data_IF_767568387418
#
_entry.id   IF_767568387418
#
_cell.length_a   1.000
_cell.length_b   1.000
_cell.length_c   1.000
_cell.angle_alpha   90.00
_cell.angle_beta   90.00
_cell.angle_gamma   90.00
#
_symmetry.space_group_name_H-M   'P 1'
#
loop_
_entity.id
_entity.type
_entity.pdbx_description
1 polymer ?
#
# COMPACT_ATOMS: atom_id res chain seq x y z
N UNK A 1 -18.12 46.65 -7.26
CA UNK A 1 -18.41 45.58 -6.86
C UNK A 1 -17.68 44.33 -7.77
N UNK A 2 -17.35 44.70 -8.89
CA UNK A 2 -16.86 43.09 -9.76
C UNK A 2 -15.37 42.57 -9.10
N UNK A 3 -14.16 43.89 -8.48
CA UNK A 3 -12.81 43.14 -8.15
C UNK A 3 -13.23 41.99 -6.94
N UNK A 4 -14.15 42.12 -6.01
CA UNK A 4 -14.02 41.08 -4.99
C UNK A 4 -14.43 39.43 -5.34
N UNK A 5 -15.12 39.34 -6.43
CA UNK A 5 -15.17 38.10 -6.80
C UNK A 5 -14.41 37.44 -7.78
N UNK A 6 -12.93 38.22 -8.18
CA UNK A 6 -12.13 37.56 -8.95
C UNK A 6 -11.23 37.10 -7.79
N UNK A 7 -10.88 37.47 -6.75
CA UNK A 7 -9.89 37.34 -5.35
C UNK A 7 -10.32 35.80 -5.12
N UNK A 8 -11.49 36.09 -4.92
CA UNK A 8 -12.41 34.62 -4.03
C UNK A 8 -12.01 33.14 -5.31
N UNK A 9 -12.03 33.60 -6.00
CA UNK A 9 -12.05 32.52 -7.00
C UNK A 9 -10.20 32.13 -7.18
N UNK A 10 -9.70 32.68 -6.95
CA UNK A 10 -7.91 32.58 -7.14
C UNK A 10 -7.70 32.11 -5.53
N UNK A 11 -8.41 32.33 -4.87
CA UNK A 11 -8.41 31.49 -3.81
C UNK A 11 -8.39 30.12 -3.69
N UNK A 12 -10.18 29.65 -4.10
CA UNK A 12 -10.68 28.80 -4.75
C UNK A 12 -9.57 27.45 -5.15
N UNK A 13 -9.06 28.40 -6.15
CA UNK A 13 -7.69 27.71 -6.94
C UNK A 13 -6.53 26.86 -6.51
N UNK A 14 -6.40 28.14 -5.31
CA UNK A 14 -5.09 28.23 -4.24
C UNK A 14 -5.25 26.92 -3.55
N UNK A 15 -6.94 26.78 -3.15
CA UNK A 15 -7.34 25.84 -1.79
C UNK A 15 -7.20 24.34 -2.57
N UNK A 16 -7.59 24.20 -4.06
CA UNK A 16 -7.46 22.81 -4.57
C UNK A 16 -6.15 22.47 -5.06
N UNK A 17 -5.28 23.30 -5.31
CA UNK A 17 -3.80 22.63 -4.90
C UNK A 17 -3.55 21.99 -3.92
N UNK A 18 -3.91 22.71 -2.46
CA UNK A 18 -3.44 22.20 -1.22
C UNK A 18 -3.83 20.86 -1.24
N UNK A 19 -5.47 20.84 -1.58
CA UNK A 19 -6.08 19.77 -1.64
C UNK A 19 -5.09 18.31 -2.46
N UNK A 20 -4.81 18.84 -3.72
CA UNK A 20 -3.97 17.91 -4.64
C UNK A 20 -2.43 17.32 -4.22
N UNK A 21 -2.36 18.71 -3.00
CA UNK A 21 -0.52 18.26 -2.38
C UNK A 21 -1.12 17.32 -1.31
N UNK A 22 -2.07 17.53 -0.61
CA UNK A 22 -1.77 16.12 0.82
C UNK A 22 -2.80 15.22 0.23
N UNK A 23 -3.60 14.89 -1.10
CA UNK A 23 -4.25 13.63 -2.16
C UNK A 23 -3.03 12.81 -2.53
N UNK A 24 -1.55 13.99 -2.92
CA UNK A 24 -0.60 13.11 -3.15
C UNK A 24 0.39 12.75 -2.13
N UNK A 25 0.59 13.11 -1.00
CA UNK A 25 1.14 12.81 -0.29
C UNK A 25 0.80 11.40 0.96
N UNK A 26 -0.85 11.12 0.25
CA UNK A 26 -2.00 10.35 0.90
C UNK A 26 -1.47 9.18 0.18
N UNK A 27 -1.59 9.63 -1.08
CA UNK A 27 -1.43 8.03 -2.48
C UNK A 27 0.25 7.85 -1.95
N UNK A 28 1.62 8.37 -1.36
CA UNK A 28 2.60 7.92 -1.20
C UNK A 28 2.43 7.16 -0.43
N UNK A 29 2.22 7.56 1.24
CA UNK A 29 1.59 6.72 2.19
C UNK A 29 1.21 5.27 1.86
N UNK A 30 -0.23 5.59 1.51
CA UNK A 30 -1.02 4.18 0.99
C UNK A 30 -0.30 3.21 0.23
N UNK A 31 0.65 3.90 -1.13
CA UNK A 31 2.00 2.97 -1.72
C UNK A 31 2.67 2.41 -0.67
N UNK A 32 3.04 2.87 -0.04
CA UNK A 32 4.19 2.62 1.03
C UNK A 32 3.39 1.82 2.08
N UNK A 33 2.56 1.64 2.30
CA UNK A 33 1.49 0.89 3.39
C UNK A 33 1.63 -0.17 2.74
N UNK A 34 0.47 -0.34 1.31
CA UNK A 34 0.75 -1.34 0.51
C UNK A 34 2.04 -2.20 -0.26
N UNK A 35 3.87 -2.04 -0.46
CA UNK A 35 4.60 -2.54 -0.40
C UNK A 35 4.59 -3.35 0.61
N UNK A 36 4.38 -2.99 2.01
CA UNK A 36 4.88 -3.23 3.60
C UNK A 36 3.32 -4.70 3.68
N UNK A 37 2.49 -4.62 3.10
CA UNK A 37 1.30 -5.46 3.34
C UNK A 37 1.69 -6.83 2.94
N UNK A 38 1.63 -8.37 3.95
CA UNK A 38 1.19 -9.35 3.17
C UNK A 38 0.29 -10.05 2.71
N UNK A 39 -0.95 -8.84 2.52
CA UNK A 39 -1.99 -9.21 0.59
C UNK A 39 -1.27 -9.19 -0.28
N UNK A 40 -0.36 -7.88 -0.33
CA UNK A 40 -0.01 -7.45 -1.64
C UNK A 40 0.79 -8.61 -1.99
N UNK A 41 1.79 -8.78 -1.14
CA UNK A 41 2.95 -9.77 -1.42
C UNK A 41 2.25 -11.19 -1.54
N UNK A 42 1.32 -11.94 -1.24
CA UNK A 42 0.58 -12.92 -1.62
C UNK A 42 0.02 -13.03 -3.06
N UNK A 43 -0.31 -11.82 -3.49
CA UNK A 43 -1.32 -11.26 -4.77
C UNK A 43 -0.32 -11.42 -5.62
N UNK A 44 1.46 -11.29 -5.41
CA UNK A 44 2.32 -10.97 -6.53
C UNK A 44 2.39 -9.70 -7.03
N UNK A 45 1.29 -8.80 -6.37
CA UNK A 45 1.49 -7.39 -7.00
C UNK A 45 1.71 -6.02 -6.41
N UNK A 46 3.18 -6.49 -5.61
CA UNK A 46 4.15 -5.83 -5.01
C UNK A 46 4.26 -4.38 -6.18
N UNK A 47 4.02 -4.63 -7.44
CA UNK A 47 4.34 -3.05 -8.48
C UNK A 47 2.78 -2.06 -8.49
N UNK A 48 1.94 -2.56 -7.82
CA UNK A 48 0.94 -1.74 -7.86
C UNK A 48 1.04 -0.71 -6.83
N UNK A 49 1.77 -1.07 -5.55
CA UNK A 49 2.11 0.27 -4.37
C UNK A 49 3.08 1.12 -4.55
N UNK A 50 4.69 0.71 -5.83
CA UNK A 50 5.38 1.27 -6.71
C UNK A 50 4.69 2.30 -7.60
N UNK A 51 3.77 1.51 -8.36
CA UNK A 51 2.81 2.99 -9.29
C UNK A 51 2.25 3.89 -8.05
N UNK A 52 1.41 3.30 -7.06
CA UNK A 52 1.17 4.64 -6.35
C UNK A 52 2.17 5.53 -6.44
N UNK A 53 2.90 5.26 -5.20
CA UNK A 53 3.88 6.30 -5.07
C UNK A 53 4.66 7.34 -6.17
N UNK A 54 5.04 6.50 -7.36
CA UNK A 54 5.25 7.24 -8.32
C UNK A 54 3.92 8.35 -9.06
N UNK A 55 3.02 7.88 -9.09
CA UNK A 55 1.55 9.13 -9.13
C UNK A 55 1.46 9.57 -8.36
N UNK A 56 1.69 9.30 -6.84
CA UNK A 56 2.03 10.41 -6.03
C UNK A 56 3.03 11.26 -5.92
N UNK A 57 4.01 11.39 -5.90
CA UNK A 57 5.19 11.67 -6.42
C UNK A 57 4.71 13.11 -7.66
N UNK A 58 4.39 12.38 -8.85
CA UNK A 58 3.91 13.51 -10.04
C UNK A 58 2.66 14.35 -9.70
N UNK A 59 1.80 13.50 -8.97
CA UNK A 59 0.64 14.93 -8.45
C UNK A 59 1.11 15.62 -7.12
N UNK A 60 2.39 15.88 -6.55
CA UNK A 60 2.81 16.40 -6.16
C UNK A 60 4.03 17.73 -6.87
N UNK A 61 4.31 17.20 -7.94
CA UNK A 61 5.30 18.13 -8.67
C UNK A 61 4.25 19.05 -9.46
N UNK A 62 3.03 18.46 -9.82
CA UNK A 62 1.67 19.32 -10.52
C UNK A 62 1.11 20.49 -9.60
N UNK A 63 0.99 19.66 -8.40
CA UNK A 63 0.39 20.62 -7.77
C UNK A 63 1.36 21.78 -7.21
N UNK A 64 2.59 21.93 -6.91
CA UNK A 64 3.60 23.04 -6.69
C UNK A 64 3.22 23.45 -8.27
N UNK A 65 3.52 23.20 -9.35
CA UNK A 65 3.26 24.19 -10.55
C UNK A 65 1.84 24.48 -10.99
N UNK A 66 1.24 23.95 -10.67
CA UNK A 66 -0.54 24.99 -10.51
C UNK A 66 -0.31 25.96 -9.41
N UNK A 67 0.14 26.09 -8.13
CA UNK A 67 0.21 26.67 -7.42
C UNK A 67 1.00 28.05 -7.83
N UNK A 68 2.00 27.89 -8.40
CA UNK A 68 2.92 28.52 -8.68
C UNK A 68 2.65 29.48 -9.66
N UNK A 69 1.81 28.92 -10.90
CA UNK A 69 1.08 29.17 -11.74
C UNK A 69 -0.25 30.25 -12.05
N UNK A 70 -0.86 29.54 -10.76
CA UNK A 70 -1.55 30.69 -9.76
C UNK A 70 -0.89 31.52 -9.41
N UNK A 71 -0.27 31.67 -8.49
CA UNK A 71 0.53 32.94 -8.06
C UNK A 71 1.03 34.38 -8.98
N UNK A 72 2.12 33.20 -9.87
CA UNK A 72 2.45 34.39 -11.24
C UNK A 72 1.51 34.88 -12.07
N UNK A 73 0.35 34.40 -12.03
CA UNK A 73 -0.57 35.08 -13.37
C UNK A 73 -0.38 34.31 -14.83
N UNK A 74 0.66 33.30 -14.99
CA UNK A 74 1.03 32.99 -16.56
C UNK A 74 -0.05 32.37 -17.03
N UNK A 75 -0.15 32.65 -17.93
CA UNK A 75 -1.13 32.15 -19.30
C UNK A 75 -0.55 30.19 -18.94
N UNK A 76 0.57 29.92 -19.17
CA UNK A 76 1.14 28.40 -19.12
C UNK A 76 0.79 27.79 -17.68
N UNK A 77 0.48 28.65 -16.86
CA UNK A 77 0.57 27.75 -15.22
C UNK A 77 -0.79 27.64 -14.76
N UNK A 78 -1.97 28.40 -15.46
CA UNK A 78 -3.81 28.03 -15.50
C UNK A 78 -3.70 26.80 -16.68
N UNK A 79 -3.17 26.79 -17.76
CA UNK A 79 -3.06 26.03 -18.82
C UNK A 79 -2.49 24.31 -18.16
N UNK A 80 -1.47 24.55 -17.23
CA UNK A 80 -1.53 23.20 -16.83
C UNK A 80 -1.99 22.74 -15.03
N UNK A 81 -2.79 23.80 -15.04
CA UNK A 81 -3.32 23.22 -13.74
C UNK A 81 -5.12 22.53 -14.54
N UNK A 82 -5.76 23.74 -15.27
CA UNK A 82 -6.49 22.60 -15.85
C UNK A 82 -6.48 20.85 -16.63
N UNK A 83 -5.26 20.51 -17.53
CA UNK A 83 -4.55 19.52 -17.99
C UNK A 83 -4.90 18.44 -15.89
N UNK A 84 -4.20 18.81 -15.35
CA UNK A 84 -3.84 18.00 -14.30
C UNK A 84 -4.84 18.38 -13.75
N UNK A 85 -5.78 18.71 -12.93
CA UNK A 85 -7.43 19.00 -12.35
C UNK A 85 -7.67 18.27 -12.79
N UNK A 86 -8.09 17.89 -14.29
CA UNK A 86 -8.98 17.31 -15.00
C UNK A 86 -8.58 15.82 -15.49
N UNK A 87 -6.95 15.67 -15.18
CA UNK A 87 -6.87 14.22 -15.37
C UNK A 87 -7.02 13.65 -13.74
N UNK A 88 -6.36 14.16 -12.72
CA UNK A 88 -6.70 13.68 -11.76
C UNK A 88 -8.00 13.77 -11.23
N UNK A 89 -8.87 14.74 -11.64
CA UNK A 89 -10.32 14.73 -11.10
C UNK A 89 -11.22 13.05 -11.59
N UNK A 90 -10.45 13.04 -13.25
CA UNK A 90 -10.82 11.72 -13.89
C UNK A 90 -10.89 10.49 -13.33
N UNK A 91 -9.71 10.51 -13.27
CA UNK A 91 -9.08 9.52 -12.29
C UNK A 91 -9.29 9.30 -11.03
N UNK A 92 -9.96 9.84 -9.87
CA UNK A 92 -10.49 9.70 -8.41
C UNK A 92 -11.96 9.36 -8.99
N UNK A 93 -12.60 9.69 -9.92
CA UNK A 93 -13.77 9.03 -10.35
C UNK A 93 -13.71 7.42 -11.07
N UNK A 94 -13.03 7.57 -11.36
CA UNK A 94 -12.64 6.05 -12.02
C UNK A 94 -11.75 5.05 -10.85
N UNK A 95 -11.09 5.90 -10.09
CA UNK A 95 -10.45 4.79 -8.82
C UNK A 95 -11.91 4.45 -7.82
N UNK A 96 -12.57 5.49 -7.61
CA UNK A 96 -13.85 5.67 -6.70
C UNK A 96 -14.61 4.40 -7.18
N UNK A 97 -15.44 4.35 -8.64
CA UNK A 97 -15.60 3.31 -9.22
C UNK A 97 -14.73 2.31 -9.32
N UNK A 98 -14.09 1.99 -9.65
CA UNK A 98 -13.75 0.51 -8.76
C UNK A 98 -13.52 0.21 -7.90
N UNK A 99 -13.29 1.54 -6.92
CA UNK A 99 -13.39 0.51 -5.28
C UNK A 99 -14.53 0.20 -4.96
N UNK A 100 -15.83 0.72 -5.24
CA UNK A 100 -17.40 0.21 -5.16
C UNK A 100 -17.23 -1.03 -6.10
N UNK A 101 -16.82 -1.05 -7.48
CA UNK A 101 -17.06 -2.33 -8.13
C UNK A 101 -15.77 -3.66 -7.16
N UNK A 102 -14.83 -3.08 -6.10
CA UNK A 102 -14.84 -3.71 -5.52
C UNK A 102 -15.48 -4.62 -4.56
N UNK A 103 -15.95 -4.09 -4.28
CA UNK A 103 -16.91 -4.21 -2.97
C UNK A 103 -17.91 -5.52 -3.89
N UNK A 104 -18.90 -4.93 -5.02
CA UNK A 104 -19.14 -6.05 -5.22
C UNK A 104 -18.53 -7.72 -5.52
N UNK A 105 -17.37 -7.22 -6.29
CA UNK A 105 -16.35 -8.35 -6.36
C UNK A 105 -16.26 -9.28 -5.12
N UNK A 106 -15.79 -8.20 -3.76
CA UNK A 106 -15.85 -9.20 -2.56
C UNK A 106 -17.07 -9.61 -2.80
N UNK A 107 -18.22 -9.31 -2.62
CA UNK A 107 -19.68 -10.23 -2.60
C UNK A 107 -19.15 -11.22 -3.61
N UNK A 108 -19.41 -11.27 -4.61
CA UNK A 108 -19.35 -12.25 -5.70
C UNK A 108 -18.47 -13.94 -5.04
N UNK A 109 -17.16 -13.17 -4.80
CA UNK A 109 -15.96 -14.48 -3.84
C UNK A 109 -15.91 -14.67 -2.56
N UNK A 110 -16.48 -13.60 -1.66
CA UNK A 110 -16.48 -13.66 0.02
C UNK A 110 -17.73 -13.94 0.51
N UNK A 111 -18.31 -14.04 -0.40
CA UNK A 111 -20.09 -14.28 0.40
C UNK A 111 -20.63 -15.60 0.49
N UNK A 112 -19.90 -17.05 -0.04
CA UNK A 112 -20.21 -18.30 0.19
C UNK A 112 -19.02 -18.88 0.58
N UNK A 113 -18.73 -20.20 1.30
CA UNK A 113 -18.10 -21.19 1.43
C UNK A 113 -17.18 -21.77 0.30
N UNK A 114 -18.48 -22.11 -0.47
CA UNK A 114 -17.98 -22.80 -2.16
C UNK A 114 -17.27 -21.68 -2.80
N UNK A 115 -17.61 -20.21 -2.78
CA UNK A 115 -17.13 -19.31 -4.03
C UNK A 115 -15.68 -19.06 -3.45
N UNK A 116 -15.42 -19.28 -2.15
CA UNK A 116 -13.88 -18.72 -1.62
C UNK A 116 -12.94 -19.67 -1.80
N UNK A 117 -13.55 -20.88 -2.36
CA UNK A 117 -12.36 -21.66 -3.27
C UNK A 117 -11.86 -21.51 -4.73
N UNK A 118 -13.01 -20.49 -5.34
CA UNK A 118 -13.16 -20.54 -6.77
C UNK A 118 -11.47 -19.95 -7.05
N UNK A 119 -10.93 -18.97 -6.10
CA UNK A 119 -9.95 -17.66 -6.12
C UNK A 119 -8.65 -18.90 -6.11
N UNK A 120 -7.95 -19.02 -6.65
CA UNK A 120 -6.48 -20.21 -6.56
C UNK A 120 -5.58 -19.46 -5.28
N UNK A 121 -5.23 -17.86 -5.34
CA UNK A 121 -4.53 -17.45 -3.89
C UNK A 121 -5.46 -18.12 -2.45
N UNK A 122 -7.08 -18.01 -2.67
CA UNK A 122 -7.63 -17.76 -0.81
C UNK A 122 -7.82 -19.43 -1.33
N UNK A 123 -7.93 -20.33 -2.07
CA UNK A 123 -7.94 -21.73 -2.37
C UNK A 123 -6.46 -22.24 -1.58
N UNK A 124 -5.44 -21.79 -2.06
CA UNK A 124 -4.22 -22.34 -1.77
C UNK A 124 -3.74 -21.89 -0.01
N UNK A 125 -4.37 -20.44 0.51
CA UNK A 125 -3.97 -20.06 1.89
C UNK A 125 -4.98 -21.43 2.94
N UNK A 126 -6.31 -21.63 2.16
CA UNK A 126 -7.27 -22.27 2.56
C UNK A 126 -6.38 -24.17 2.66
N UNK A 127 -5.81 -24.75 2.05
CA UNK A 127 -5.16 -25.83 1.80
C UNK A 127 -3.80 -25.58 2.79
N UNK A 128 -3.17 -24.43 3.13
CA UNK A 128 -2.46 -24.17 3.99
C UNK A 128 -2.87 -24.73 5.46
N UNK A 129 -4.00 -23.61 5.58
CA UNK A 129 -4.83 -24.18 6.98
C UNK A 129 -4.95 -25.26 7.39
N UNK A 130 -5.38 -25.98 6.56
CA UNK A 130 -5.57 -27.71 6.30
C UNK A 130 -4.83 -28.23 6.71
N UNK A 131 -3.94 -28.10 6.08
CA UNK A 131 -2.07 -28.40 6.39
C UNK A 131 -1.71 -28.30 7.64
N UNK A 132 -1.95 -27.02 8.42
CA UNK A 132 -1.22 -26.86 9.33
C UNK A 132 -2.38 -27.56 10.42
N UNK A 133 -3.85 -27.49 10.55
CA UNK A 133 -4.90 -27.88 11.14
C UNK A 133 -4.09 -29.34 11.65
N UNK A 134 -3.89 -30.05 10.45
CA UNK A 134 -3.75 -31.94 10.55
C UNK A 134 -2.33 -31.85 11.20
N UNK A 135 -1.40 -30.97 11.61
CA UNK A 135 -0.24 -31.14 12.31
C UNK A 135 -0.56 -30.58 13.54
N UNK A 136 -0.95 -29.46 14.15
CA UNK A 136 -0.82 -28.83 14.79
C UNK A 136 -1.60 -29.42 16.22
N UNK A 137 -0.90 -29.32 17.52
CA UNK A 137 -1.14 -30.22 18.22
C UNK A 137 -1.48 -32.22 18.15
N UNK A 138 -0.38 -32.64 17.10
CA UNK A 138 -0.58 -33.76 17.02
C UNK A 138 0.88 -34.18 17.61
N UNK A 139 1.38 -35.50 17.32
CA UNK A 139 3.02 -36.05 17.76
C UNK A 139 3.97 -35.50 16.90
N UNK A 140 2.83 -34.74 15.52
CA UNK A 140 4.34 -34.34 14.78
C UNK A 140 4.17 -32.56 15.24
N UNK A 141 3.70 -31.73 16.10
CA UNK A 141 3.57 -30.77 16.48
C UNK A 141 3.04 -30.66 17.93
N UNK A 142 3.67 -30.89 18.50
CA UNK A 142 3.15 -31.03 20.17
C UNK A 142 2.98 -29.61 20.53
N UNK A 143 1.64 -29.61 20.76
CA UNK A 143 1.07 -27.82 21.62
C UNK A 143 1.63 -27.02 22.65
N UNK A 144 1.43 -25.90 23.08
CA UNK A 144 1.80 -25.47 24.42
C UNK A 144 0.25 -25.11 24.76
N UNK A 145 -0.46 -25.73 24.95
CA UNK A 145 -2.26 -25.15 25.35
C UNK A 145 -2.82 -25.19 27.10
N UNK A 146 -2.48 -23.40 27.56
CA UNK A 146 -2.84 -23.37 28.67
C UNK A 146 -3.94 -24.30 29.55
N UNK A 147 -4.22 -24.87 30.32
CA UNK A 147 -5.29 -25.10 31.03
C UNK A 147 -6.56 -24.56 30.77
N UNK A 148 -6.98 -22.64 30.80
CA UNK A 148 -7.14 -22.35 31.30
C UNK A 148 -8.29 -21.94 29.69
N UNK A 149 -7.51 -22.31 28.84
CA UNK A 149 -8.40 -22.06 27.48
C UNK A 149 -9.01 -23.24 27.26
N UNK A 150 -10.37 -22.46 26.83
CA UNK A 150 -12.02 -23.45 26.09
C UNK A 150 -11.16 -24.67 24.91
N UNK A 151 -10.20 -24.34 24.10
CA UNK A 151 -9.80 -25.07 23.40
C UNK A 151 -9.30 -26.79 23.77
N UNK A 152 -9.06 -26.77 25.25
CA UNK A 152 -8.86 -28.70 25.52
C UNK A 152 -10.23 -29.13 24.87
N UNK A 153 -11.33 -28.68 24.94
CA UNK A 153 -12.65 -29.34 23.96
C UNK A 153 -11.66 -30.39 22.89
N UNK A 154 -11.28 -29.41 22.55
CA UNK A 154 -11.05 -29.33 20.37
C UNK A 154 -9.36 -30.28 20.12
N UNK A 155 -8.67 -30.18 21.49
CA UNK A 155 -7.07 -30.81 20.42
C UNK A 155 -7.16 -32.45 21.73
N UNK A 156 -6.72 -33.24 21.39
CA UNK A 156 -6.07 -34.48 22.16
C UNK A 156 -5.38 -34.16 23.02
N UNK A 157 -6.08 -34.36 24.20
CA UNK A 157 -5.09 -34.01 25.76
C UNK A 157 -4.05 -34.64 25.94
N UNK A 158 -3.82 -35.82 24.86
CA UNK A 158 -1.98 -36.35 24.98
C UNK A 158 -0.89 -35.44 24.56
N UNK A 159 -1.19 -34.52 23.61
CA UNK A 159 -0.37 -33.66 22.96
C UNK A 159 -0.56 -32.37 22.87
N UNK A 160 -0.92 -31.45 24.00
CA UNK A 160 -1.18 -30.47 24.87
C UNK A 160 -0.03 -30.09 25.62
N UNK A 161 0.94 -30.65 26.02
CA UNK A 161 2.30 -30.25 26.97
C UNK A 161 3.31 -30.36 26.18
N UNK A 162 3.11 -29.34 24.79
CA UNK A 162 4.31 -29.25 23.70
C UNK A 162 4.52 -27.83 24.51
N UNK A 163 5.45 -27.36 23.03
CA UNK A 163 6.44 -25.60 23.25
C UNK A 163 5.37 -25.10 22.16
N UNK A 164 4.91 -25.83 20.93
CA UNK A 164 3.94 -24.88 20.30
C UNK A 164 3.12 -23.66 20.33
N UNK A 165 3.47 -22.41 20.57
CA UNK A 165 2.08 -21.88 20.65
C UNK A 165 1.76 -21.32 19.08
N UNK A 166 1.99 -21.46 17.95
CA UNK A 166 2.07 -21.58 16.87
C UNK A 166 2.76 -22.32 15.96
N UNK A 167 2.38 -22.06 14.65
CA UNK A 167 2.81 -23.65 13.66
C UNK A 167 4.15 -22.89 13.67
N UNK A 168 4.66 -21.68 13.18
CA UNK A 168 6.09 -21.52 13.44
C UNK A 168 6.98 -22.23 13.99
N UNK A 169 6.67 -22.28 15.47
CA UNK A 169 7.11 -22.51 16.44
C UNK A 169 7.64 -23.76 17.18
N UNK A 170 6.89 -24.66 15.76
CA UNK A 170 6.71 -26.35 16.20
C UNK A 170 8.01 -27.25 16.18
N UNK A 171 7.80 -27.81 16.86
CA UNK A 171 9.22 -28.26 17.32
C UNK A 171 9.12 -29.96 17.53
N UNK A 172 8.99 -30.44 16.69
CA UNK A 172 9.23 -32.55 16.50
C UNK A 172 10.00 -32.89 17.17
N UNK A 173 11.40 -32.46 17.76
CA UNK A 173 11.84 -32.78 18.74
C UNK A 173 11.74 -32.92 19.73
N UNK A 174 10.70 -32.38 20.46
CA UNK A 174 10.31 -31.83 21.75
C UNK A 174 9.37 -33.49 22.60
N UNK A 175 10.82 -33.60 23.66
CA UNK A 175 10.38 -35.29 24.32
C UNK A 175 10.28 -36.15 23.53
N UNK A 176 11.05 -36.59 22.45
CA UNK A 176 11.07 -37.93 22.01
C UNK A 176 11.47 -38.67 22.26
N UNK A 177 12.54 -38.36 23.55
CA UNK A 177 13.06 -39.89 23.88
C UNK A 177 11.92 -40.57 25.19
N UNK A 178 10.73 -39.83 25.64
CA UNK A 178 9.78 -40.29 26.06
C UNK A 178 8.90 -40.96 25.87
N UNK A 179 8.81 -41.07 24.43
CA UNK A 179 7.91 -41.33 23.54
C UNK A 179 7.83 -43.18 23.44
N UNK A 180 7.23 -44.04 22.87
CA UNK A 180 7.48 -45.43 22.95
C UNK A 180 7.92 -45.58 21.69
N UNK A 181 8.85 -46.61 21.34
CA UNK A 181 9.62 -46.84 20.73
C UNK A 181 9.38 -46.76 18.95
N UNK A 182 8.13 -47.15 19.26
CA UNK A 182 7.15 -47.45 17.79
C UNK A 182 6.90 -45.96 17.18
N UNK A 183 6.64 -44.73 18.58
CA UNK A 183 6.26 -43.72 17.98
C UNK A 183 7.36 -43.04 17.52
N UNK A 184 8.41 -43.20 18.35
CA UNK A 184 10.08 -42.46 17.78
C UNK A 184 10.60 -42.88 16.50
N UNK A 185 10.27 -44.52 15.69
CA UNK A 185 9.98 -44.42 14.59
C UNK A 185 9.36 -43.54 13.53
N UNK A 186 7.83 -43.38 14.43
CA UNK A 186 7.12 -42.67 13.08
C UNK A 186 7.86 -41.41 12.55
N UNK A 187 7.93 -40.79 13.90
CA UNK A 187 8.62 -39.02 14.23
C UNK A 187 9.75 -39.13 13.26
N UNK A 188 11.19 -40.11 13.73
CA UNK A 188 12.34 -40.09 12.61
C UNK A 188 12.01 -40.51 11.47
N UNK A 189 10.83 -40.97 10.48
CA UNK A 189 10.22 -41.33 9.84
C UNK A 189 9.93 -39.89 8.80
N UNK A 190 8.99 -39.40 9.70
CA UNK A 190 8.21 -38.03 9.35
C UNK A 190 9.71 -36.72 9.11
N UNK A 191 10.33 -36.47 10.45
CA UNK A 191 11.00 -35.68 9.73
C UNK A 191 11.85 -35.90 8.51
N UNK A 192 12.40 -37.45 8.65
CA UNK A 192 13.04 -37.59 7.16
C UNK A 192 12.52 -37.64 6.04
N UNK A 193 11.75 -37.87 6.45
CA UNK A 193 10.86 -37.84 4.72
C UNK A 193 10.11 -36.57 4.38
N UNK A 194 9.42 -35.54 5.38
CA UNK A 194 9.13 -34.20 5.51
C UNK A 194 9.79 -32.90 5.50
N UNK A 195 11.00 -33.24 6.31
CA UNK A 195 12.09 -32.19 6.66
C UNK A 195 13.50 -32.22 5.69
N UNK A 196 13.64 -33.32 5.23
CA UNK A 196 14.72 -34.20 4.79
C UNK A 196 15.80 -33.97 5.91
N UNK A 197 15.31 -34.16 7.39
CA UNK A 197 16.72 -33.75 8.12
C UNK A 197 16.88 -35.41 8.68
N UNK A 198 17.92 -35.87 9.18
CA UNK A 198 18.41 -37.12 9.47
C UNK A 198 18.97 -36.86 10.74
N UNK A 199 17.73 -37.22 11.90
CA UNK A 199 17.74 -37.27 13.02
C UNK A 199 17.99 -38.50 13.85
N UNK A 200 18.19 -38.44 15.51
CA UNK A 200 18.50 -39.87 15.71
C UNK A 200 17.49 -39.31 17.25
N UNK A 201 17.33 -40.38 18.19
CA UNK A 201 16.56 -39.93 19.34
C UNK A 201 17.55 -39.26 20.36
N UNK A 202 19.00 -39.78 20.28
CA UNK A 202 20.11 -38.97 20.67
C UNK A 202 20.32 -37.38 20.53
N UNK A 203 20.10 -37.33 19.33
CA UNK A 203 20.50 -36.12 18.58
C UNK A 203 19.48 -35.71 18.22
N UNK A 204 18.50 -34.98 18.39
CA UNK A 204 17.12 -34.23 17.70
C UNK A 204 17.44 -32.78 17.58
N UNK A 205 18.31 -32.24 16.78
CA UNK A 205 18.05 -30.44 16.67
C UNK A 205 17.27 -30.39 15.64
N UNK A 206 16.46 -29.40 15.39
CA UNK A 206 15.98 -29.05 14.50
C UNK A 206 16.00 -27.61 14.77
N UNK A 207 16.56 -26.93 13.63
CA UNK A 207 16.52 -24.84 13.25
C UNK A 207 15.12 -24.57 13.73
N UNK A 208 14.64 -23.63 14.41
CA UNK A 208 13.46 -22.65 14.96
C UNK A 208 12.15 -22.61 13.31
N UNK A 209 13.13 -22.74 12.43
CA UNK A 209 12.57 -22.27 10.94
C UNK A 209 12.56 -23.44 10.31
N UNK A 210 13.33 -24.48 10.21
CA UNK A 210 13.55 -25.47 9.57
C UNK A 210 11.97 -26.20 9.05
N UNK A 211 11.21 -26.20 9.92
CA UNK A 211 9.74 -27.09 10.20
C UNK A 211 9.17 -26.29 9.59
N UNK A 212 9.01 -24.80 9.60
CA UNK A 212 7.73 -24.30 8.82
C UNK A 212 8.30 -23.93 7.26
N UNK A 213 9.91 -23.84 6.61
CA UNK A 213 10.13 -23.41 5.72
C UNK A 213 9.72 -24.76 4.83
N UNK A 214 10.67 -25.86 5.49
CA UNK A 214 10.51 -27.18 4.58
C UNK A 214 9.21 -27.70 4.33
N UNK A 215 8.07 -27.76 5.64
CA UNK A 215 6.85 -28.11 5.74
C UNK A 215 6.05 -27.36 5.27
N UNK A 216 5.89 -26.20 5.23
CA UNK A 216 4.95 -25.37 4.52
C UNK A 216 5.66 -24.50 3.56
N UNK A 217 6.59 -25.11 2.54
CA UNK A 217 7.13 -24.47 1.55
C UNK A 217 6.14 -24.25 0.83
N UNK A 218 5.48 -25.01 -0.12
CA UNK A 218 4.81 -24.68 -1.26
C UNK A 218 3.68 -23.75 -0.97
N UNK A 219 3.35 -22.90 0.95
CA UNK A 219 2.49 -22.34 1.40
C UNK A 219 3.35 -21.06 2.19
N UNK A 220 4.39 -21.02 1.70
CA UNK A 220 5.64 -20.09 2.72
C UNK A 220 4.94 -18.75 2.40
N UNK A 221 4.35 -17.93 1.10
CA UNK A 221 4.16 -17.13 0.10
C UNK A 221 2.76 -16.30 1.01
N UNK A 222 1.95 -17.23 1.93
CA UNK A 222 0.51 -17.14 2.63
C UNK A 222 0.80 -16.98 4.07
N UNK A 223 1.83 -17.83 4.72
CA UNK A 223 1.73 -17.76 6.26
C UNK A 223 1.95 -16.04 6.43
N UNK A 224 2.50 -15.53 6.15
CA UNK A 224 2.51 -13.99 6.86
C UNK A 224 0.93 -13.48 6.47
N UNK A 225 0.30 -13.59 5.30
CA UNK A 225 -1.55 -13.52 5.28
C UNK A 225 -2.17 -13.84 6.53
N UNK A 226 -2.04 -15.58 6.20
CA UNK A 226 -2.90 -15.98 7.70
C UNK A 226 -2.19 -15.26 8.89
N UNK A 227 -1.15 -15.69 9.19
CA UNK A 227 -0.98 -14.71 10.69
C UNK A 227 -1.84 -13.23 10.52
N UNK A 228 -1.43 -12.23 9.35
CA UNK A 228 -1.74 -11.34 9.93
C UNK A 228 -3.41 -11.07 9.70
N UNK A 229 -4.59 -12.16 9.09
CA UNK A 229 -6.02 -12.10 9.18
C UNK A 229 -5.99 -12.92 10.76
N UNK A 230 -5.59 -13.61 11.25
CA UNK A 230 -5.72 -14.21 12.00
C UNK A 230 -5.62 -13.08 13.08
N UNK A 231 -4.42 -12.69 13.60
CA UNK A 231 -4.40 -11.36 14.63
C UNK A 231 -5.31 -10.18 14.25
N UNK A 232 -5.69 -10.00 12.80
CA UNK A 232 -6.30 -8.67 12.80
C UNK A 232 -7.76 -9.14 12.87
N UNK A 233 -8.38 -10.11 12.99
CA UNK A 233 -9.90 -9.92 13.14
C UNK A 233 -9.90 -11.62 14.21
N UNK A 234 -9.28 -12.00 14.98
CA UNK A 234 -9.87 -12.83 15.81
C UNK A 234 -10.60 -13.64 15.40
N UNK A 235 -10.27 -14.45 13.99
CA UNK A 235 -10.51 -15.63 13.39
C UNK A 235 -9.32 -16.82 12.80
N UNK A 236 -9.92 -17.52 12.42
CA UNK A 236 -8.72 -18.75 12.19
C UNK A 236 -9.56 -19.47 11.14
N UNK A 237 -8.31 -19.85 9.77
CA UNK A 237 -8.85 -20.45 8.33
C UNK A 237 -9.87 -19.13 7.97
N UNK A 238 -9.30 -19.25 6.43
CA UNK A 238 -9.45 -18.56 5.28
C UNK A 238 -10.93 -18.61 4.77
N UNK A 239 -11.08 -19.88 4.15
CA UNK A 239 -12.67 -20.52 3.24
C UNK A 239 -12.65 -21.26 4.33
N UNK A 240 -12.13 -21.95 5.36
CA UNK A 240 -12.82 -22.98 6.10
C UNK A 240 -12.41 -22.34 7.95
N UNK A 241 -13.39 -23.18 8.63
CA UNK A 241 -13.26 -22.54 10.38
C UNK A 241 -12.28 -23.70 11.29
N UNK A 242 -11.16 -22.79 11.65
CA UNK A 242 -10.69 -23.81 12.38
C UNK A 242 -10.86 -23.33 14.22
N UNK A 243 -10.73 -24.54 14.83
CA UNK A 243 -11.15 -24.36 16.50
C UNK A 243 -10.04 -23.60 17.00
N UNK A 244 -8.61 -23.46 16.60
CA UNK A 244 -7.85 -22.72 17.49
C UNK A 244 -7.11 -21.73 16.51
N UNK A 245 -6.24 -21.44 17.04
CA UNK A 245 -5.53 -19.83 16.38
C UNK A 245 -4.34 -20.93 15.39
N UNK A 246 -4.25 -21.31 14.33
CA UNK A 246 -2.81 -21.99 14.30
C UNK A 246 -1.35 -20.91 13.64
N UNK A 247 -1.15 -19.73 13.34
CA UNK A 247 -0.45 -18.95 12.72
C UNK A 247 -0.28 -17.69 14.01
N UNK A 248 -1.02 -17.39 14.81
CA UNK A 248 -1.03 -16.91 15.79
C UNK A 248 -1.18 -18.05 17.06
N UNK A 249 -0.96 -17.10 18.09
CA UNK A 249 -1.07 -17.55 19.38
C UNK A 249 -2.35 -18.37 19.90
N UNK A 250 -2.17 -19.75 20.08
CA UNK A 250 -3.03 -20.48 20.24
C UNK A 250 -3.83 -20.69 21.59
N UNK A 251 -3.14 -20.21 22.88
CA UNK A 251 -3.78 -19.09 23.68
C UNK A 251 -4.35 -18.20 23.93
N UNK A 252 -4.73 -17.29 22.96
CA UNK A 252 -5.48 -16.52 22.72
C UNK A 252 -7.28 -16.78 23.01
N UNK A 253 -7.85 -18.15 23.01
CA UNK A 253 -9.07 -18.49 22.97
C UNK A 253 -9.57 -18.62 21.91
N UNK A 254 -10.84 -19.26 21.67
CA UNK A 254 -11.54 -19.84 20.73
C UNK A 254 -11.67 -18.83 19.55
N UNK A 255 -11.00 -19.10 18.49
CA UNK A 255 -11.37 -17.99 17.33
C UNK A 255 -13.06 -18.12 17.22
N UNK A 256 -13.44 -16.88 16.74
CA UNK A 256 -14.80 -16.07 16.31
C UNK A 256 -15.49 -17.01 15.29
N UNK A 257 -14.67 -17.29 14.22
CA UNK A 257 -15.67 -18.27 13.22
C UNK A 257 -14.17 -18.14 12.02
N UNK A 258 -14.10 -18.29 10.84
CA UNK A 258 -13.62 -18.17 9.61
C UNK A 258 -13.08 -16.83 9.48
N UNK A 259 -12.23 -16.66 9.16
CA UNK A 259 -11.52 -15.19 8.61
C UNK A 259 -12.36 -14.74 6.99
N UNK A 260 -13.18 -15.01 6.60
CA UNK A 260 -13.39 -14.62 4.99
C UNK A 260 -14.46 -13.90 5.54
N UNK A 261 -15.51 -13.68 6.53
CA UNK A 261 -16.85 -13.36 6.80
C UNK A 261 -15.83 -11.86 7.24
N UNK A 262 -15.09 -11.69 8.18
CA UNK A 262 -14.45 -10.63 8.53
C UNK A 262 -13.88 -9.74 7.66
N UNK A 263 -12.71 -10.37 6.89
CA UNK A 263 -12.59 -9.92 5.82
C UNK A 263 -13.26 -9.30 4.51
N UNK A 264 -14.43 -9.79 4.68
CA UNK A 264 -15.56 -9.60 3.51
C UNK A 264 -16.05 -8.35 4.22
N UNK A 265 -16.23 -8.33 5.52
CA UNK A 265 -17.20 -6.98 6.13
C UNK A 265 -16.10 -5.98 5.87
N UNK A 266 -14.74 -6.44 5.87
CA UNK A 266 -13.49 -5.35 6.16
C UNK A 266 -13.17 -4.52 4.94
N UNK A 267 -13.41 -5.45 3.61
CA UNK A 267 -13.10 -5.11 2.43
C UNK A 267 -14.40 -4.39 1.62
N UNK A 268 -15.49 -4.79 2.16
CA UNK A 268 -16.85 -3.86 1.95
C UNK A 268 -17.00 -2.50 2.57
N UNK A 269 -16.51 -2.56 3.48
CA UNK A 269 -16.53 -1.08 4.51
C UNK A 269 -15.58 -0.24 3.77
N UNK A 270 -14.31 -0.58 3.77
CA UNK A 270 -13.40 0.52 3.23
C UNK A 270 -13.58 0.47 1.75
N UNK A 271 -13.66 -0.18 0.90
CA UNK A 271 -14.23 -0.21 -0.49
C UNK A 271 -15.35 0.87 -0.75
N UNK A 272 -16.60 0.99 0.23
CA UNK A 272 -17.39 1.77 0.20
C UNK A 272 -16.91 3.37 0.31
N UNK A 273 -16.47 3.58 1.99
CA UNK A 273 -15.83 4.45 2.14
C UNK A 273 -14.81 5.57 0.75
N UNK A 274 -13.88 4.53 0.61
CA UNK A 274 -12.78 5.14 -0.12
C UNK A 274 -13.44 5.32 -1.38
N UNK A 275 -14.53 4.47 -2.37
CA UNK A 275 -15.20 4.78 -3.33
C UNK A 275 -15.54 6.23 -3.27
N UNK A 276 -16.93 6.40 -2.60
CA UNK A 276 -17.49 7.61 -2.28
C UNK A 276 -16.81 8.76 -2.07
N UNK A 277 -15.65 8.69 -1.30
CA UNK A 277 -14.93 10.01 -0.97
C UNK A 277 -14.00 10.44 -2.27
N UNK A 278 -13.49 8.87 -3.25
CA UNK A 278 -12.48 9.33 -4.19
C UNK A 278 -13.55 10.07 -5.28
N UNK A 279 -14.78 9.75 -5.46
CA UNK A 279 -15.70 10.74 -6.18
C UNK A 279 -16.04 11.75 -5.92
N UNK A 280 -16.57 11.88 -4.67
CA UNK A 280 -16.77 13.13 -4.02
C UNK A 280 -15.55 14.41 -4.18
N UNK A 281 -13.87 13.74 -3.99
CA UNK A 281 -12.62 14.63 -4.40
C UNK A 281 -12.56 15.27 -5.95
N UNK A 282 -13.29 13.71 -6.74
CA UNK A 282 -12.44 13.92 -8.30
C UNK A 282 -13.73 14.84 -9.00
N UNK A 283 -15.43 14.89 -8.63
CA UNK A 283 -16.45 15.84 -8.89
C UNK A 283 -15.76 17.47 -8.06
N UNK A 284 -15.03 17.14 -6.99
CA UNK A 284 -14.67 18.81 -6.82
C UNK A 284 -13.88 19.20 -7.87
N UNK A 285 -12.88 18.02 -8.13
CA UNK A 285 -11.44 18.45 -8.70
C UNK A 285 -12.32 19.17 -10.48
N UNK A 286 -13.11 18.76 -10.88
CA UNK A 286 -13.55 18.69 -11.85
C UNK A 286 -14.15 20.30 -11.83
N UNK A 287 -15.41 20.60 -10.63
CA UNK A 287 -15.85 21.82 -10.66
C UNK A 287 -14.81 23.00 -10.69
N UNK A 288 -13.65 22.52 -9.71
CA UNK A 288 -12.57 23.13 -10.23
C UNK A 288 -12.05 23.83 -11.19
N UNK A 289 -11.79 22.74 -12.63
CA UNK A 289 -11.78 22.89 -13.20
C UNK A 289 -12.66 24.21 -14.33
N UNK A 290 -13.95 23.61 -14.24
CA UNK A 290 -15.06 25.02 -15.05
C UNK A 290 -14.56 25.85 -14.69
N UNK A 291 -14.33 26.13 -12.93
CA UNK A 291 -13.98 27.44 -12.55
C UNK A 291 -13.07 27.75 -13.04
N UNK A 292 -11.86 27.36 -13.54
CA UNK A 292 -10.69 27.25 -14.60
C UNK A 292 -11.08 28.50 -15.45
N UNK A 293 -11.73 26.94 -16.00
CA UNK A 293 -12.28 27.53 -17.36
C UNK A 293 -13.40 28.91 -17.53
N UNK A 294 -14.00 29.12 -16.89
CA UNK A 294 -15.12 30.51 -16.66
C UNK A 294 -13.87 31.59 -16.66
N UNK A 295 -12.60 31.71 -15.59
CA UNK A 295 -11.95 32.43 -16.01
C UNK A 295 -11.05 32.82 -16.96
N UNK A 296 -10.59 32.05 -17.65
CA UNK A 296 -10.31 32.10 -18.81
C UNK A 296 -10.81 32.83 -19.74
N UNK A 297 -12.33 32.05 -19.97
CA UNK A 297 -13.56 33.08 -21.13
C UNK A 297 -13.11 34.05 -20.43
N UNK A 298 -13.38 34.94 -19.30
CA UNK A 298 -13.81 36.04 -19.03
C UNK A 298 -12.27 37.10 -19.29
N UNK A 299 -11.11 36.74 -19.08
CA UNK A 299 -9.93 36.95 -19.58
C UNK A 299 -9.80 36.96 -20.65
N UNK A 300 -10.28 36.44 -22.03
CA UNK A 300 -10.27 36.65 -22.80
C UNK A 300 -10.89 37.58 -23.83
N UNK A 301 -12.24 37.97 -23.12
CA UNK A 301 -13.19 38.81 -23.52
C UNK A 301 -12.45 40.56 -23.07
N UNK A 302 -12.08 40.22 -21.89
CA UNK A 302 -11.26 42.07 -21.50
C UNK A 302 -9.64 42.49 -22.74
N UNK A 303 -9.39 41.07 -23.43
CA UNK A 303 -7.89 41.23 -24.10
C UNK A 303 -8.81 41.93 -25.76
N UNK A 304 -9.60 41.44 -25.58
CA UNK A 304 -10.53 41.78 -27.15
C UNK A 304 -10.76 42.72 -27.05
N UNK A 305 -11.37 43.68 -26.11
CA UNK A 305 -11.62 45.10 -26.31
C UNK A 305 -10.54 46.35 -26.03
N UNK A 306 -9.19 46.02 -26.31
CA UNK A 306 -8.23 46.70 -26.61
C UNK A 306 -8.22 46.52 -28.29
N UNK A 307 -8.16 47.64 -28.95
CA UNK A 307 -8.07 47.69 -30.39
C UNK A 307 -8.86 47.01 -31.13
N UNK A 308 -9.97 48.39 -31.59
CA UNK A 308 -9.43 48.97 -32.66
C UNK A 308 -8.91 50.87 -33.07
N UNK A 309 -8.03 51.23 -32.80
CA UNK A 309 -7.01 52.22 -32.95
C UNK A 309 -6.42 52.23 -33.92
N UNK A 310 -6.31 51.33 -34.94
CA UNK A 310 -5.25 51.90 -35.77
C UNK A 310 -5.94 52.93 -36.55
N UNK A 311 -5.79 54.18 -36.41
CA UNK A 311 -5.78 55.65 -37.06
C UNK A 311 -5.23 55.18 -38.38
N UNK A 312 -6.10 55.83 -39.38
CA UNK A 312 -5.99 56.05 -40.42
C UNK A 312 -5.01 57.62 -40.30
N UNK A 313 -4.06 57.67 -40.88
CA UNK A 313 -3.56 59.09 -41.20
C UNK A 313 -2.21 59.30 -41.02
N UNK A 314 -1.73 59.19 -41.96
CA UNK A 314 0.35 59.88 -41.17
C UNK A 314 1.57 59.73 -42.44
N UNK A 315 1.04 60.13 -43.29
CA UNK A 315 1.99 60.04 -44.75
C UNK A 315 2.95 61.16 -43.97
N UNK A 316 3.88 61.15 -43.81
CA UNK A 316 5.34 61.72 -43.61
C UNK A 316 6.58 61.24 -43.68
N UNK A 317 7.44 61.80 -45.01
CA UNK A 317 8.61 61.37 -45.52
C UNK A 317 10.11 61.84 -44.60
N UNK A 318 10.78 61.52 -44.15
CA UNK A 318 12.30 61.78 -43.37
C UNK A 318 12.86 60.57 -43.19
N UNK A 319 13.68 60.55 -43.60
CA UNK A 319 15.42 60.31 -43.94
C UNK A 319 16.27 60.04 -43.37
N UNK A 320 17.00 58.71 -43.47
CA UNK A 320 18.67 58.89 -42.79
C UNK A 320 18.73 59.30 -40.92
N UNK A 321 19.12 58.23 -40.34
CA UNK A 321 20.17 58.94 -39.54
C UNK A 321 20.81 57.24 -39.01
N UNK A 322 22.24 56.80 -39.30
CA UNK A 322 22.50 55.40 -39.22
C UNK A 322 23.59 55.68 -38.09
N UNK A 323 23.28 55.26 -36.63
CA UNK A 323 24.39 55.16 -35.60
C UNK A 323 23.97 54.08 -35.21
N UNK A 324 25.46 53.57 -35.28
CA UNK A 324 25.86 51.98 -35.08
C UNK A 324 26.72 52.89 -33.88
N UNK A 325 25.67 52.01 -32.49
CA UNK A 325 25.86 51.61 -30.89
C UNK A 325 26.67 50.34 -30.56
N UNK A 326 28.17 50.72 -30.20
CA UNK A 326 28.84 49.70 -29.72
C UNK A 326 28.25 49.13 -28.56
N UNK A 327 28.68 47.81 -28.55
CA UNK A 327 28.73 46.96 -26.98
C UNK A 327 29.76 47.44 -26.17
N UNK A 328 29.23 48.05 -25.25
CA UNK A 328 30.64 48.30 -23.93
C UNK A 328 30.23 46.88 -23.49
N UNK A 329 31.90 46.36 -23.31
CA UNK A 329 32.46 45.24 -22.64
C UNK A 329 32.57 46.51 -20.89
N UNK A 330 31.52 45.10 -20.19
CA UNK A 330 31.63 45.22 -19.02
C UNK A 330 32.57 43.77 -18.26
N UNK A 331 33.51 44.63 -17.96
CA UNK A 331 34.79 43.42 -17.29
C UNK A 331 33.76 43.32 -15.61
N UNK A 332 33.49 41.90 -15.42
CA UNK A 332 33.38 42.02 -14.28
C UNK A 332 34.16 40.80 -13.18
N UNK A 333 35.21 41.45 -13.09
CA UNK A 333 36.24 40.59 -11.90
C UNK A 333 35.26 40.18 -10.69
N UNK A 334 34.99 39.25 -10.57
CA UNK A 334 34.59 38.28 -9.79
C UNK A 334 35.04 36.77 -9.32
N UNK A 335 36.23 37.80 -8.11
CA UNK A 335 36.90 36.57 -7.47
C UNK A 335 35.74 35.21 -6.88
N UNK A 336 36.31 34.17 -7.28
CA UNK A 336 35.93 32.89 -6.44
C UNK A 336 36.31 32.75 -5.16
N UNK A 337 35.28 32.48 -4.21
CA UNK A 337 35.99 31.87 -2.39
C UNK A 337 35.75 30.47 -3.25
N UNK A 338 37.04 29.88 -2.80
CA UNK A 338 37.59 28.56 -2.66
C UNK A 338 36.55 28.00 -1.46
N UNK A 339 35.69 27.19 -1.29
CA UNK A 339 35.31 26.32 -0.03
C UNK A 339 36.25 25.10 -0.11
N UNK A 340 37.24 25.08 1.31
CA UNK A 340 37.66 24.05 1.66
C UNK A 340 37.13 23.39 1.91
N UNK A 341 38.09 21.80 1.52
CA UNK A 341 37.98 20.71 1.98
C UNK A 341 37.79 20.40 3.22
N UNK A 342 37.64 20.14 3.93
CA UNK A 342 36.94 19.26 5.51
C UNK A 342 37.16 18.09 4.97
N UNK A 343 38.37 17.79 5.08
CA UNK A 343 38.48 16.00 5.85
C UNK A 343 38.59 15.69 6.89
N UNK A 344 37.55 15.13 7.40
CA UNK A 344 37.05 14.04 8.68
C UNK A 344 36.53 12.72 8.19
N UNK A 345 37.54 11.81 7.85
CA UNK A 345 37.90 10.89 9.54
C UNK A 345 36.64 10.82 10.65
N UNK A 346 36.15 9.89 10.59
CA UNK A 346 36.10 9.09 11.73
C UNK A 346 35.44 7.47 11.15
N UNK A 347 37.23 6.79 11.60
CA UNK A 347 37.16 5.41 11.80
C UNK A 347 36.16 5.12 13.33
N UNK A 348 35.46 4.09 13.13
CA UNK A 348 35.21 3.52 14.52
C UNK A 348 34.22 2.50 13.95
N UNK A 349 34.74 1.36 13.44
CA UNK A 349 35.09 -0.42 14.80
C UNK A 349 33.89 -1.04 15.41
N UNK A 350 33.65 -1.95 14.79
CA UNK A 350 33.29 -3.33 15.25
C UNK A 350 33.62 -3.22 17.01
N UNK A 351 32.21 -3.69 17.41
CA UNK A 351 31.81 -5.16 18.64
C UNK A 351 30.98 -4.61 18.79
N UNK A 352 30.36 -6.22 18.79
CA UNK A 352 29.34 -7.40 19.57
C UNK A 352 28.42 -8.19 18.42
#
# INVERSE_FOLDING_TARGET
>A
MRCCHLNWLKFILFETSFLQLGTGAFTIYVGATVIDSPLVEAIEKQWVGVCMIVIGILMIIFAFVAAFGTYKENKWGLYSYMFVAGWSGVLLCVFGIACLWGAAYAEEYLGSDEKCYDLKGLRDASNAVIKAGSIMCTIFCPCNLEPTTQVHLYANQTFTYGTATKLQNCNTCWHIQYYPPEVQAILIAFMKKALEIDVTVDNCVIPDDAFSDTYMQEYAKYLNLLKYVEKRFDCSGVCIKENVFLFTDINRGTPIGNCREKIYDWIGYISLKFGITNIVFGCFQIFGLVIAFMIKMKLKKFAGIESPTTGLGGDENGTEEKQRLEPKVVDVDGSYPQAESESNNNDSKNDV
#
